data_IF_853363443245
#
_entry.id   IF_853363443245
#
_cell.length_a   1.000
_cell.length_b   1.000
_cell.length_c   1.000
_cell.angle_alpha   90.00
_cell.angle_beta   90.00
_cell.angle_gamma   90.00
#
_symmetry.space_group_name_H-M   'P 1'
#
loop_
_entity.id
_entity.type
_entity.pdbx_description
1 polymer ?
#
# COMPACT_ATOMS: atom_id res chain seq x y z
N UNK A 1 -12.09 -4.49 -4.77
CA UNK A 1 -11.13 -5.32 -5.67
C UNK A 1 -9.75 -4.72 -5.89
N UNK A 2 -9.59 -3.45 -5.20
CA UNK A 2 -8.15 -2.88 -5.85
C UNK A 2 -6.94 -3.34 -5.21
N UNK A 3 -7.15 -4.62 -4.14
CA UNK A 3 -6.03 -5.58 -3.55
C UNK A 3 -5.24 -6.22 -4.68
N UNK A 4 -5.82 -6.40 -5.52
CA UNK A 4 -5.47 -7.65 -6.52
C UNK A 4 -5.08 -7.03 -7.81
N UNK A 5 -4.60 -5.52 -8.10
CA UNK A 5 -4.04 -4.82 -8.90
C UNK A 5 -2.49 -4.12 -8.60
N UNK A 6 -1.97 -4.73 -7.40
CA UNK A 6 -1.13 -4.04 -7.24
C UNK A 6 0.07 -4.16 -8.67
N UNK A 7 0.82 -3.43 -8.61
CA UNK A 7 2.16 -3.05 -9.15
C UNK A 7 3.20 -2.48 -9.23
N UNK A 8 4.25 -2.20 -10.00
CA UNK A 8 5.57 -2.05 -9.87
C UNK A 8 5.04 -0.65 -9.76
N UNK A 9 5.59 0.52 -8.41
CA UNK A 9 5.36 2.02 -8.80
C UNK A 9 4.21 2.04 -7.73
N UNK A 10 3.56 1.17 -7.28
CA UNK A 10 2.27 1.14 -6.42
C UNK A 10 2.76 1.91 -4.81
N UNK A 11 1.85 2.60 -4.34
CA UNK A 11 2.45 2.43 -2.71
C UNK A 11 1.29 1.74 -2.20
N UNK A 12 1.56 1.37 -1.06
CA UNK A 12 0.78 0.34 -0.19
C UNK A 12 1.35 0.49 1.59
N UNK A 13 -0.02 0.32 2.24
CA UNK A 13 0.26 0.47 3.68
C UNK A 13 0.28 -1.17 4.15
N UNK A 14 1.12 -1.45 4.90
CA UNK A 14 1.33 -2.62 5.55
C UNK A 14 0.49 -2.28 7.18
N UNK A 15 0.12 -3.79 7.46
CA UNK A 15 0.06 -3.55 8.50
C UNK A 15 0.98 -2.84 9.77
N UNK A 16 0.29 -2.22 10.76
CA UNK A 16 0.67 -1.24 12.06
C UNK A 16 1.29 -0.11 11.17
N UNK A 17 0.49 0.53 10.35
CA UNK A 17 1.01 2.09 9.30
C UNK A 17 2.07 2.14 8.65
N UNK A 18 3.02 0.97 8.66
CA UNK A 18 4.33 1.26 7.39
C UNK A 18 3.17 1.26 6.01
N UNK A 19 4.24 2.33 5.63
CA UNK A 19 3.84 2.75 4.05
C UNK A 19 5.74 2.18 3.35
N UNK A 20 5.17 1.68 2.18
CA UNK A 20 6.16 1.06 1.43
C UNK A 20 5.72 1.44 0.37
N UNK A 21 6.79 1.39 -1.14
CA UNK A 21 6.52 1.62 -2.77
C UNK A 21 7.19 -0.01 -2.91
N UNK A 22 5.91 -0.41 -3.72
CA UNK A 22 6.44 -1.82 -4.75
C UNK A 22 7.45 -1.43 -5.79
N UNK A 23 8.61 -1.93 -5.29
CA UNK A 23 9.72 -2.19 -6.78
C UNK A 23 9.53 -3.31 -7.68
N UNK A 24 9.08 -4.48 -7.41
CA UNK A 24 8.67 -5.53 -7.78
C UNK A 24 7.81 -6.03 -7.36
N UNK A 25 6.75 -6.90 -8.45
CA UNK A 25 6.04 -8.40 -7.66
C UNK A 25 6.32 -9.71 -8.24
N UNK A 26 6.84 -10.50 -6.95
CA UNK A 26 7.65 -11.76 -7.26
C UNK A 26 6.58 -12.47 -7.79
N UNK A 27 5.47 -12.47 -7.33
CA UNK A 27 4.38 -13.37 -7.67
C UNK A 27 2.92 -13.00 -7.12
N UNK A 28 1.91 -13.85 -6.92
CA UNK A 28 0.88 -13.12 -6.58
C UNK A 28 0.44 -13.18 -5.22
N UNK A 29 0.98 -13.86 -4.18
CA UNK A 29 1.05 -14.04 -2.73
C UNK A 29 2.06 -12.96 -2.14
N UNK A 30 3.13 -12.65 -2.70
CA UNK A 30 4.44 -11.70 -2.34
C UNK A 30 4.70 -11.08 -3.41
N UNK A 31 5.76 -9.50 -2.53
CA UNK A 31 5.81 -8.57 -3.51
C UNK A 31 7.31 -8.13 -2.82
N UNK A 32 7.70 -7.33 -3.45
CA UNK A 32 9.04 -6.66 -2.47
C UNK A 32 8.33 -5.09 -2.78
N UNK A 33 8.60 -4.36 -1.29
CA UNK A 33 8.51 -2.95 -1.39
C UNK A 33 9.64 -2.21 -0.21
N UNK A 34 9.62 -0.90 -0.66
CA UNK A 34 11.02 -0.52 -0.60
C UNK A 34 10.37 0.90 0.42
N UNK A 35 10.77 0.42 2.05
CA UNK A 35 10.22 0.89 2.91
C UNK A 35 10.90 2.29 3.24
N UNK A 36 12.23 2.09 2.95
CA UNK A 36 13.09 3.06 3.25
C UNK A 36 14.62 3.21 2.55
N UNK A 37 15.45 4.16 2.31
CA UNK A 37 15.95 4.08 0.50
C UNK A 37 17.02 3.18 1.08
N UNK A 38 17.09 1.97 0.14
CA UNK A 38 18.04 0.88 0.19
C UNK A 38 17.41 -0.03 0.92
N UNK A 39 16.57 0.01 2.24
CA UNK A 39 15.80 -1.26 2.18
C UNK A 39 14.53 -1.52 1.51
N UNK A 40 14.75 -2.94 0.90
CA UNK A 40 13.98 -3.96 0.60
C UNK A 40 13.44 -4.77 1.37
N UNK A 41 12.01 -4.96 1.47
CA UNK A 41 11.40 -5.96 2.11
C UNK A 41 10.48 -6.63 1.05
N UNK A 42 11.02 -8.27 1.76
CA UNK A 42 9.25 -9.05 1.10
C UNK A 42 7.91 -9.19 2.01
N UNK A 43 7.26 -8.94 1.43
CA UNK A 43 5.86 -8.67 1.77
C UNK A 43 4.74 -9.68 1.19
N UNK A 44 4.25 -10.43 1.85
CA UNK A 44 2.91 -11.21 1.62
C UNK A 44 2.06 -10.47 1.38
N UNK A 45 1.10 -10.27 0.29
CA UNK A 45 -0.26 -9.77 -0.04
C UNK A 45 -1.26 -9.88 0.94
N UNK A 46 -1.24 -10.73 1.20
CA UNK A 46 -2.15 -10.79 2.81
C UNK A 46 -2.15 -9.98 3.61
N UNK A 47 -1.10 -9.09 3.96
CA UNK A 47 -0.78 -8.45 5.47
C UNK A 47 -0.91 -6.62 4.66
N UNK A 48 -1.22 -6.64 3.44
CA UNK A 48 -1.29 -5.24 2.50
C UNK A 48 -2.63 -4.67 3.41
N UNK A 49 -2.66 -3.33 3.80
CA UNK A 49 -3.99 -3.03 4.55
C UNK A 49 -4.80 -1.94 3.02
N UNK A 50 -3.48 -1.33 2.78
CA UNK A 50 -4.40 -0.37 1.95
C UNK A 50 -3.26 -0.60 0.76
N UNK A 51 -4.10 -0.42 -1.14
CA UNK A 51 -3.13 0.26 -2.14
C UNK A 51 -3.45 1.79 -2.41
N UNK A 52 -2.34 2.37 -2.55
CA UNK A 52 -2.40 4.28 -2.80
C UNK A 52 -1.71 3.77 -3.87
N UNK A 53 -2.56 3.64 -5.08
CA UNK A 53 -2.37 3.92 -6.56
C UNK A 53 -1.83 5.03 -6.65
N UNK A 54 -0.81 6.04 -7.20
CA UNK A 54 -0.53 7.27 -7.68
C UNK A 54 -1.13 7.72 -9.11
N UNK A 55 -2.66 7.75 -8.62
CA UNK A 55 -3.37 8.50 -9.55
C UNK A 55 -4.28 9.54 -8.71
N UNK A 56 -4.15 10.41 -8.32
CA UNK A 56 -4.83 11.47 -8.70
C UNK A 56 -5.98 11.79 -7.03
N UNK A 57 -5.86 12.69 -6.78
CA UNK A 57 -5.91 12.51 -4.73
C UNK A 57 -7.35 12.12 -4.20
N UNK A 58 -6.85 11.87 -3.10
CA UNK A 58 -7.98 11.38 -2.34
C UNK A 58 -9.02 12.15 -2.24
N UNK A 59 -10.25 12.12 -3.00
CA UNK A 59 -11.70 12.18 -2.03
C UNK A 59 -11.70 12.06 -0.86
N UNK A 60 -11.05 12.88 0.41
CA UNK A 60 -11.33 12.58 1.40
C UNK A 60 -12.82 13.20 1.24
N UNK A 61 -13.54 12.25 1.99
CA UNK A 61 -14.98 13.17 2.84
C UNK A 61 -14.31 13.22 4.06
N UNK A 62 -14.13 14.61 4.78
CA UNK A 62 -14.26 14.57 5.88
C UNK A 62 -15.09 13.54 6.74
N UNK A 63 -14.38 12.62 7.93
CA UNK A 63 -14.89 12.67 8.43
C UNK A 63 -15.46 13.71 9.92
N UNK A 64 -16.59 14.23 9.56
CA UNK A 64 -16.94 15.41 10.16
C UNK A 64 -18.76 14.69 10.86
N UNK A 65 -19.02 14.48 11.90
CA UNK A 65 -18.61 14.71 13.17
C UNK A 65 -19.41 13.78 14.32
N UNK A 66 -18.75 12.96 15.10
CA UNK A 66 -19.10 12.73 16.56
C UNK A 66 -18.93 13.96 17.39
N UNK A 67 -20.03 14.22 18.12
CA UNK A 67 -20.47 14.75 19.62
C UNK A 67 -21.18 15.72 19.71
N UNK A 68 -21.99 16.09 20.54
CA UNK A 68 -22.80 14.68 21.59
C UNK A 68 -24.14 14.46 21.04
#
# INVERSE_FOLDING_TARGET
EILKNIRRGDQIVLGGGIVGKVTKVIDDAELEAEIAEGVKVRVVRANISEVRVKSEPVKAEPQAANKP
#
